data_IF_279550202181
#
_entry.id   IF_279550202181
#
_cell.length_a   1.000
_cell.length_b   1.000
_cell.length_c   1.000
_cell.angle_alpha   90.00
_cell.angle_beta   90.00
_cell.angle_gamma   90.00
#
_symmetry.space_group_name_H-M   'P 1'
#
loop_
_entity.id
_entity.type
_entity.pdbx_description
1 polymer ?
#
# COMPACT_ATOMS: atom_id res chain seq x y z
N UNK A 1 -55.67 -13.20 16.24
CA UNK A 1 -54.99 -11.87 16.34
C UNK A 1 -53.54 -11.47 16.47
N UNK A 2 -53.39 -11.80 17.54
CA UNK A 2 -51.72 -11.94 18.08
C UNK A 2 -50.96 -12.66 17.60
N UNK A 3 -51.17 -13.99 17.12
CA UNK A 3 -50.38 -14.37 16.29
C UNK A 3 -50.29 -14.09 14.63
N UNK A 4 -50.75 -13.69 14.66
CA UNK A 4 -50.84 -13.10 12.71
C UNK A 4 -49.79 -12.19 12.64
N UNK A 5 -49.81 -11.35 14.02
CA UNK A 5 -49.82 -10.01 13.84
C UNK A 5 -47.68 -10.12 14.70
N UNK A 6 -47.09 -11.18 15.37
CA UNK A 6 -45.72 -11.76 15.38
C UNK A 6 -45.08 -12.52 14.33
N UNK A 7 -46.22 -13.23 13.37
CA UNK A 7 -45.32 -13.88 12.49
C UNK A 7 -45.50 -12.94 11.32
N UNK A 8 -45.90 -11.64 11.47
CA UNK A 8 -45.88 -10.62 10.20
C UNK A 8 -44.59 -9.81 10.69
N UNK A 9 -44.53 -9.32 11.81
CA UNK A 9 -43.67 -8.75 12.39
C UNK A 9 -42.08 -9.24 12.26
N UNK A 10 -42.14 -10.71 12.33
CA UNK A 10 -40.70 -12.01 12.29
C UNK A 10 -40.41 -11.79 10.71
N UNK A 11 -41.55 -11.72 9.84
CA UNK A 11 -41.19 -12.00 8.67
C UNK A 11 -40.51 -10.79 8.05
N UNK A 12 -40.96 -9.75 8.50
CA UNK A 12 -40.72 -8.41 8.40
C UNK A 12 -38.97 -7.94 8.94
N UNK A 13 -38.85 -8.42 10.14
CA UNK A 13 -37.43 -8.62 10.36
C UNK A 13 -36.77 -8.85 9.92
N UNK A 14 -36.95 -10.78 9.12
CA UNK A 14 -35.82 -11.75 8.71
C UNK A 14 -36.00 -11.12 7.38
N UNK A 15 -36.92 -10.48 6.85
CA UNK A 15 -36.29 -9.33 5.15
C UNK A 15 -35.41 -8.38 5.14
N UNK A 16 -35.97 -7.58 6.96
CA UNK A 16 -34.74 -6.45 6.73
C UNK A 16 -33.03 -6.55 7.06
N UNK A 17 -33.01 -8.24 7.96
CA UNK A 17 -31.98 -8.56 7.74
C UNK A 17 -31.44 -9.15 6.60
N UNK A 18 -32.06 -9.80 5.99
CA UNK A 18 -31.84 -10.55 4.47
C UNK A 18 -30.77 -9.36 4.11
N UNK A 19 -31.84 -7.86 3.95
CA UNK A 19 -31.00 -7.09 2.70
C UNK A 19 -30.11 -6.29 3.19
N UNK A 20 -29.58 -6.25 4.50
CA UNK A 20 -28.96 -5.68 5.40
C UNK A 20 -27.45 -7.05 4.85
N UNK A 21 -27.44 -8.18 5.40
CA UNK A 21 -26.75 -8.85 5.16
C UNK A 21 -26.32 -8.84 2.93
N UNK A 22 -27.27 -8.74 2.23
CA UNK A 22 -26.59 -8.59 1.50
C UNK A 22 -26.22 -7.68 0.72
N UNK A 23 -26.48 -5.97 0.88
CA UNK A 23 -25.89 -5.03 1.46
C UNK A 23 -24.28 -5.30 1.43
N UNK A 24 -24.39 -5.21 2.60
CA UNK A 24 -22.85 -5.51 3.50
C UNK A 24 -22.01 -6.59 2.58
N UNK A 25 -22.39 -7.84 2.31
CA UNK A 25 -21.75 -8.48 1.01
C UNK A 25 -21.57 -7.88 0.00
N UNK A 26 -22.36 -6.85 -0.43
CA UNK A 26 -22.26 -6.54 -2.20
C UNK A 26 -21.11 -5.05 -1.68
N UNK A 27 -20.61 -4.65 -0.77
CA UNK A 27 -20.01 -3.67 -0.04
C UNK A 27 -18.64 -4.30 -0.15
N UNK A 28 -18.49 -4.88 0.48
CA UNK A 28 -17.42 -6.03 0.66
C UNK A 28 -16.82 -6.37 -0.53
N UNK A 29 -17.44 -7.05 -1.78
CA UNK A 29 -17.27 -7.30 -2.73
C UNK A 29 -16.68 -6.73 -4.02
N UNK A 30 -17.26 -5.25 -3.88
CA UNK A 30 -16.91 -3.75 -4.67
C UNK A 30 -15.44 -3.27 -4.05
N UNK A 31 -15.83 -3.49 -2.58
CA UNK A 31 -14.02 -3.04 -2.19
C UNK A 31 -12.98 -3.70 -2.73
N UNK A 32 -13.42 -5.32 -2.70
CA UNK A 32 -12.37 -6.31 -2.78
C UNK A 32 -11.95 -6.17 -4.25
N UNK A 33 -12.85 -6.03 -4.91
CA UNK A 33 -12.78 -5.87 -6.47
C UNK A 33 -11.93 -4.76 -7.06
N UNK A 34 -12.09 -3.54 -6.90
CA UNK A 34 -11.07 -2.04 -6.45
C UNK A 34 -9.75 -2.42 -6.10
N UNK A 35 -9.91 -2.67 -4.69
CA UNK A 35 -8.29 -2.94 -4.24
C UNK A 35 -7.89 -3.92 -5.63
N UNK A 36 -8.13 -5.21 -6.16
CA UNK A 36 -7.01 -6.18 -6.30
C UNK A 36 -7.14 -5.43 -8.21
N UNK A 37 -8.36 -5.01 -8.86
CA UNK A 37 -8.03 -4.34 -9.90
C UNK A 37 -6.85 -3.02 -9.92
N UNK A 38 -6.79 -1.96 -8.50
CA UNK A 38 -5.74 -1.45 -8.78
C UNK A 38 -4.20 -2.01 -8.45
N UNK A 39 -4.16 -2.87 -7.80
CA UNK A 39 -2.67 -3.77 -7.81
C UNK A 39 -2.18 -4.41 -9.33
N UNK A 40 -3.55 -5.29 -9.87
CA UNK A 40 -2.59 -5.67 -11.04
C UNK A 40 -2.26 -4.39 -11.83
N UNK A 41 -3.37 -3.61 -12.23
CA UNK A 41 -2.83 -1.84 -13.18
C UNK A 41 -1.58 -1.60 -12.87
N UNK A 42 -1.11 -1.38 -11.05
CA UNK A 42 0.26 -1.41 -10.66
C UNK A 42 1.17 -2.06 -10.64
N UNK A 43 1.08 -3.07 -11.07
CA UNK A 43 1.67 -3.85 -11.16
C UNK A 43 2.18 -4.08 -12.64
N UNK A 44 1.35 -3.96 -13.59
CA UNK A 44 1.38 -4.09 -14.89
C UNK A 44 2.47 -2.84 -15.29
N UNK A 45 2.76 -1.57 -14.75
CA UNK A 45 3.44 -0.58 -14.91
C UNK A 45 4.49 -0.75 -14.50
N UNK A 46 5.39 -2.02 -13.68
CA UNK A 46 6.42 -1.91 -12.88
C UNK A 46 7.09 -1.82 -13.49
N UNK A 47 7.75 -2.53 -14.37
CA UNK A 47 8.61 -3.13 -14.93
C UNK A 47 9.11 -1.95 -15.50
N UNK A 48 9.23 -1.15 -16.56
CA UNK A 48 9.73 0.08 -17.40
C UNK A 48 10.10 1.16 -15.96
N UNK A 49 8.90 0.97 -14.90
CA UNK A 49 9.75 2.11 -13.87
C UNK A 49 10.18 1.34 -12.75
N UNK A 50 10.71 -0.16 -12.64
CA UNK A 50 11.98 0.11 -11.46
C UNK A 50 13.02 0.01 -11.49
N UNK A 51 13.87 0.36 -13.08
CA UNK A 51 14.78 0.44 -13.62
C UNK A 51 15.00 1.88 -13.19
N UNK A 52 14.03 2.98 -13.87
CA UNK A 52 13.80 4.29 -13.76
C UNK A 52 13.71 5.04 -12.11
N UNK A 53 13.35 3.98 -10.84
CA UNK A 53 12.91 4.28 -9.50
C UNK A 53 14.39 3.97 -9.34
N UNK A 54 15.01 2.63 -9.66
CA UNK A 54 16.71 2.90 -8.57
C UNK A 54 17.51 3.85 -9.18
N UNK A 55 17.38 4.28 -10.51
CA UNK A 55 18.38 5.64 -10.93
C UNK A 55 18.05 6.71 -10.38
N UNK A 56 16.45 7.21 -9.50
CA UNK A 56 15.85 8.02 -9.49
C UNK A 56 16.73 8.00 -7.43
N UNK A 57 16.50 6.86 -7.17
CA UNK A 57 17.11 6.38 -5.57
C UNK A 57 18.34 6.79 -5.80
N UNK A 58 19.34 5.99 -6.10
CA UNK A 58 20.79 6.15 -6.45
C UNK A 58 21.00 7.91 -6.46
N UNK A 59 20.44 8.82 -7.00
CA UNK A 59 20.65 10.21 -7.36
C UNK A 59 20.10 10.33 -6.24
N UNK A 60 19.23 10.47 -4.89
CA UNK A 60 19.29 10.93 -3.54
C UNK A 60 20.53 10.64 -2.86
N UNK A 61 21.23 9.81 -2.71
CA UNK A 61 22.61 9.76 -1.81
C UNK A 61 23.40 10.58 -2.38
N UNK A 62 23.56 11.05 -3.24
CA UNK A 62 24.41 12.24 -3.86
C UNK A 62 24.10 13.24 -3.49
N UNK A 63 22.70 14.22 -3.46
CA UNK A 63 22.06 14.86 -3.11
C UNK A 63 22.56 16.26 -2.11
N UNK A 64 23.06 17.26 -1.89
CA UNK A 64 23.22 17.97 -1.07
C UNK A 64 22.33 18.34 0.12
N UNK A 65 23.30 18.16 1.11
CA UNK A 65 22.89 18.43 2.42
C UNK A 65 22.06 19.59 2.56
N UNK A 66 19.95 19.27 3.42
CA UNK A 66 19.10 20.04 3.24
C UNK A 66 18.60 20.24 1.92
N UNK A 67 18.79 19.62 0.64
CA UNK A 67 18.32 19.98 -0.73
C UNK A 67 17.68 19.10 -0.54
N UNK A 68 16.73 18.04 -0.23
CA UNK A 68 15.78 16.75 -0.31
C UNK A 68 14.57 17.27 0.17
N UNK A 69 13.54 17.18 -0.71
CA UNK A 69 11.82 17.76 -0.32
C UNK A 69 11.35 16.59 -0.38
N UNK A 70 9.91 16.31 -0.20
CA UNK A 70 8.57 15.46 -0.15
C UNK A 70 8.97 14.71 -1.71
N UNK A 71 8.90 15.84 -2.80
CA UNK A 71 8.62 15.60 -4.39
C UNK A 71 9.92 14.55 -4.85
N UNK A 72 11.41 15.09 -3.91
CA UNK A 72 12.68 14.34 -4.18
C UNK A 72 12.65 12.92 -4.49
N UNK A 73 11.99 12.56 -3.39
CA UNK A 73 11.52 10.85 -3.14
C UNK A 73 11.33 10.25 -4.07
N UNK A 74 11.40 9.53 -5.15
CA UNK A 74 10.75 8.40 -5.99
C UNK A 74 9.63 7.28 -5.13
N UNK A 75 8.67 7.95 -4.47
CA UNK A 75 7.71 7.31 -3.61
C UNK A 75 7.43 6.06 -4.67
N UNK A 76 7.11 4.89 -3.51
CA UNK A 76 6.86 4.04 -4.55
C UNK A 76 4.90 3.94 -4.29
N UNK A 77 4.30 3.35 -4.86
CA UNK A 77 2.64 3.33 -4.90
C UNK A 77 2.36 2.73 -3.78
N UNK A 78 1.16 2.85 -3.30
CA UNK A 78 0.88 1.92 -1.65
C UNK A 78 0.17 0.66 -1.88
N UNK A 79 0.22 0.34 -3.17
CA UNK A 79 -0.45 -0.94 -3.46
C UNK A 79 1.12 -1.88 -4.19
N UNK A 80 1.64 -0.95 -4.60
CA UNK A 80 3.03 -1.91 -5.30
C UNK A 80 4.13 -1.48 -4.48
N UNK A 81 4.26 -1.54 -2.72
CA UNK A 81 5.61 -1.00 -2.71
C UNK A 81 7.30 -1.93 -3.18
N UNK A 82 7.19 -2.97 -3.36
CA UNK A 82 8.53 -3.92 -3.59
C UNK A 82 8.48 -4.04 -5.49
N UNK A 83 7.68 -3.10 -6.18
CA UNK A 83 7.44 -3.24 -7.51
C UNK A 83 7.67 -4.27 -8.53
N UNK A 84 6.62 -5.25 -7.96
CA UNK A 84 6.26 -6.69 -8.51
C UNK A 84 5.82 -6.09 -9.98
N UNK A 85 6.60 -7.22 -10.87
CA UNK A 85 6.40 -7.31 -12.23
C UNK A 85 5.41 -8.80 -12.48
N UNK A 86 4.63 -8.76 -13.29
CA UNK A 86 3.51 -9.63 -13.35
C UNK A 86 4.42 -11.26 -13.69
N UNK A 87 5.96 -11.08 -13.82
CA UNK A 87 6.47 -11.73 -14.44
C UNK A 87 7.64 -12.59 -13.35
N UNK A 88 7.70 -11.46 -12.29
CA UNK A 88 8.31 -12.09 -10.64
C UNK A 88 7.81 -13.74 -10.59
N UNK A 89 9.05 -14.41 -10.67
CA UNK A 89 8.86 -15.26 -9.71
C UNK A 89 8.32 -15.25 -7.84
N UNK A 90 8.15 -16.25 -7.21
CA UNK A 90 8.07 -16.40 -5.79
C UNK A 90 9.37 -15.66 -5.30
N UNK A 91 11.03 -16.45 -5.33
CA UNK A 91 12.06 -15.94 -5.10
C UNK A 91 12.47 -14.24 -5.55
N UNK A 92 12.53 -14.12 -6.45
CA UNK A 92 12.17 -12.60 -6.88
C UNK A 92 11.61 -11.58 -6.11
N UNK A 93 9.80 -11.96 -5.64
CA UNK A 93 8.97 -11.20 -4.55
C UNK A 93 9.54 -10.95 -3.68
N UNK A 94 10.23 -12.16 -3.28
CA UNK A 94 10.43 -12.31 -1.99
C UNK A 94 11.77 -11.27 -1.95
N UNK A 95 12.63 -11.41 -2.27
CA UNK A 95 14.08 -10.57 -2.60
C UNK A 95 13.24 -9.00 -2.70
N UNK A 96 12.57 -8.47 -3.68
CA UNK A 96 12.45 -6.70 -3.59
C UNK A 96 11.44 -6.14 -1.90
N UNK A 97 10.75 -8.13 -2.00
CA UNK A 97 10.19 -6.93 -0.33
C UNK A 97 11.11 -7.06 0.23
N UNK A 98 12.42 -7.61 0.97
CA UNK A 98 13.44 -7.96 1.58
C UNK A 98 14.13 -6.39 1.35
N UNK A 99 14.75 -5.95 -0.10
CA UNK A 99 14.91 -4.96 -0.72
C UNK A 99 14.42 -4.04 -0.09
N UNK A 100 12.89 -3.05 -0.18
CA UNK A 100 12.35 -2.65 0.05
C UNK A 100 11.81 -2.19 1.80
N UNK A 101 12.18 -3.26 2.25
CA UNK A 101 12.15 -3.53 3.65
C UNK A 101 13.40 -2.71 4.75
N UNK A 102 14.22 -3.24 3.77
CA UNK A 102 15.88 -3.00 4.25
C UNK A 102 15.71 -1.30 3.78
N UNK A 103 15.47 -0.75 2.98
CA UNK A 103 15.58 0.64 2.19
C UNK A 103 14.70 1.35 2.66
N UNK A 104 13.46 1.46 3.25
CA UNK A 104 12.73 1.69 4.55
C UNK A 104 12.57 1.38 5.55
N UNK A 105 13.50 0.94 6.12
CA UNK A 105 13.81 0.99 7.53
C UNK A 105 13.69 2.55 8.31
N UNK A 106 12.80 2.20 9.28
CA UNK A 106 12.94 3.80 10.01
C UNK A 106 14.62 4.21 10.32
N UNK A 107 15.64 3.11 10.91
CA UNK A 107 17.01 3.84 11.27
C UNK A 107 17.59 3.64 10.12
N UNK A 108 17.24 2.73 9.18
CA UNK A 108 18.31 3.07 7.63
C UNK A 108 18.35 4.64 7.28
N UNK A 109 16.77 4.47 6.85
CA UNK A 109 16.55 5.70 6.10
C UNK A 109 16.41 6.91 6.74
N UNK A 110 16.64 6.98 8.26
CA UNK A 110 17.13 8.38 8.98
C UNK A 110 18.16 8.71 8.99
N UNK A 111 19.14 7.54 9.17
CA UNK A 111 20.76 7.69 9.08
C UNK A 111 21.47 8.37 7.66
N UNK A 112 20.82 7.74 6.49
CA UNK A 112 20.82 8.38 5.21
C UNK A 112 20.02 9.52 4.85
N UNK A 113 18.83 9.90 5.04
CA UNK A 113 18.00 11.06 4.29
C UNK A 113 17.91 11.80 5.30
N UNK A 114 18.30 11.99 6.97
CA UNK A 114 17.63 13.11 7.74
C UNK A 114 18.54 14.44 7.25
N UNK A 115 20.01 14.07 7.10
CA UNK A 115 21.02 15.26 6.99
C UNK A 115 20.85 15.90 5.37
N UNK A 116 19.91 15.00 4.48
CA UNK A 116 20.04 15.35 3.08
C UNK A 116 18.64 15.93 3.02
N UNK A 117 17.63 16.33 3.82
CA UNK A 117 16.31 16.31 3.50
C UNK A 117 16.30 18.13 4.49
N UNK A 118 15.42 19.07 3.84
CA UNK A 118 15.06 20.18 4.76
C UNK A 118 14.37 19.55 6.00
N UNK A 119 14.62 20.79 6.70
CA UNK A 119 14.06 20.56 8.03
C UNK A 119 12.48 20.34 8.45
N UNK A 120 12.11 21.00 7.61
CA UNK A 120 10.80 21.48 7.30
C UNK A 120 9.93 20.45 6.51
N UNK A 121 10.47 19.70 5.54
CA UNK A 121 10.51 18.46 4.98
C UNK A 121 10.26 17.01 5.72
N UNK A 122 11.23 17.26 6.38
CA UNK A 122 11.73 15.75 7.48
C UNK A 122 10.55 15.26 8.16
N UNK A 123 9.91 15.72 8.76
CA UNK A 123 8.66 15.19 9.43
C UNK A 123 7.56 14.37 8.12
N UNK A 124 7.22 15.44 7.82
CA UNK A 124 6.13 14.53 6.32
C UNK A 124 7.24 13.22 5.45
N UNK A 125 8.43 13.19 4.96
CA UNK A 125 9.22 12.71 4.43
C UNK A 125 9.47 10.90 5.35
N UNK A 126 9.89 11.58 6.70
CA UNK A 126 9.95 10.31 7.92
C UNK A 126 8.91 9.26 8.28
N UNK A 127 7.83 10.26 7.91
CA UNK A 127 6.49 9.84 8.10
C UNK A 127 5.72 8.89 6.99
N UNK A 128 6.10 9.34 5.95
CA UNK A 128 5.50 8.13 4.86
C UNK A 128 6.84 7.27 4.36
N UNK A 129 7.80 7.47 4.81
CA UNK A 129 9.02 6.36 4.87
C UNK A 129 8.48 4.84 6.15
N UNK A 130 7.66 5.63 6.99
CA UNK A 130 7.02 4.84 7.78
C UNK A 130 6.13 4.11 7.60
N UNK A 131 4.88 4.69 6.75
CA UNK A 131 4.20 3.96 6.14
C UNK A 131 4.41 2.79 4.82
N UNK A 132 5.60 3.73 3.77
CA UNK A 132 5.86 2.75 3.08
C UNK A 132 6.79 1.15 3.80
N UNK A 133 7.18 0.87 4.41
CA UNK A 133 7.66 -0.04 5.58
C UNK A 133 6.75 -0.53 6.05
N UNK A 134 6.04 -0.42 6.30
CA UNK A 134 4.24 -0.68 6.84
C UNK A 134 4.01 -1.39 5.92
N UNK A 135 3.80 -0.71 4.87
CA UNK A 135 3.61 -1.77 3.43
C UNK A 135 3.82 -2.88 2.63
N UNK A 136 5.05 -2.66 2.88
CA UNK A 136 6.42 -3.58 2.45
C UNK A 136 6.32 -4.72 3.46
N UNK A 137 6.04 -4.49 4.69
CA UNK A 137 5.62 -5.68 5.87
C UNK A 137 4.61 -6.62 5.86
N UNK A 138 3.40 -5.33 5.33
CA UNK A 138 2.09 -6.57 4.70
C UNK A 138 2.42 -7.26 3.46
N UNK A 139 3.07 -6.70 2.43
CA UNK A 139 3.63 -7.39 1.02
C UNK A 139 4.40 -8.23 1.56
N UNK A 140 5.08 -8.35 2.27
CA UNK A 140 5.68 -9.87 3.10
C UNK A 140 5.29 -11.39 3.16
N UNK A 141 3.86 -11.36 4.25
CA UNK A 141 2.89 -11.79 4.60
C UNK A 141 2.21 -12.40 3.23
N UNK A 142 2.60 -11.88 2.15
CA UNK A 142 1.65 -12.20 0.71
C UNK A 142 2.44 -12.83 -0.03
N UNK A 143 3.59 -13.27 -0.07
CA UNK A 143 4.74 -13.69 -0.94
C UNK A 143 5.32 -15.03 -0.41
#
# INVERSE_FOLDING_TARGET
IAMQQRYHEQQHQHHQHQQQQQHQQQQQQGDSWWHKHQQQTANAAAAKSFEEYEKAWEKLKTAAPGSLQMSSFPWPSNFNVAYFAPTDTKEEKKAKVRAAMLRFHPDKFHAAFSPLTNQSAWPDVSERAKQVSQAAITQRTQV
#
